data_IF_608130547123
#
_entry.id   IF_608130547123
#
_cell.length_a   1.000
_cell.length_b   1.000
_cell.length_c   1.000
_cell.angle_alpha   90.00
_cell.angle_beta   90.00
_cell.angle_gamma   90.00
#
_symmetry.space_group_name_H-M   'P 1'
#
loop_
_entity.id
_entity.type
_entity.pdbx_description
1 polymer ?
#
# COMPACT_ATOMS: atom_id res chain seq x y z
N UNK A 1 34.86 -95.27 -90.97
CA UNK A 1 35.86 -94.28 -91.19
C UNK A 1 35.83 -93.16 -89.96
N UNK A 2 36.48 -92.79 -89.44
CA UNK A 2 36.75 -91.61 -88.30
C UNK A 2 37.15 -90.63 -88.61
N UNK A 3 36.23 -89.27 -88.72
CA UNK A 3 36.69 -87.89 -89.02
C UNK A 3 36.85 -87.38 -87.30
N UNK A 4 37.84 -86.42 -87.20
CA UNK A 4 38.50 -86.02 -85.91
C UNK A 4 38.01 -85.48 -85.57
N UNK A 5 37.70 -84.93 -83.96
CA UNK A 5 37.31 -84.33 -83.21
C UNK A 5 38.71 -83.29 -82.75
N UNK A 6 38.62 -81.90 -83.56
CA UNK A 6 39.77 -81.14 -83.36
C UNK A 6 39.17 -80.10 -82.36
N UNK A 7 39.87 -80.92 -81.49
CA UNK A 7 39.95 -79.73 -80.08
C UNK A 7 40.68 -78.63 -80.27
N UNK A 8 39.61 -77.62 -79.93
CA UNK A 8 40.21 -76.25 -79.69
C UNK A 8 40.93 -76.36 -78.21
N UNK A 9 42.25 -75.71 -78.16
CA UNK A 9 42.69 -75.47 -77.13
C UNK A 9 42.02 -74.02 -76.63
N UNK A 10 41.60 -74.13 -75.55
CA UNK A 10 40.96 -72.54 -75.22
C UNK A 10 42.29 -71.54 -74.27
N UNK A 11 43.12 -71.12 -74.95
CA UNK A 11 43.68 -69.95 -73.95
C UNK A 11 43.01 -69.22 -73.28
N UNK A 12 43.44 -69.11 -71.99
CA UNK A 12 42.75 -68.09 -71.25
C UNK A 12 43.09 -66.79 -71.84
N UNK A 13 42.22 -65.79 -72.02
CA UNK A 13 42.37 -64.42 -71.96
C UNK A 13 42.39 -63.66 -71.41
N UNK A 14 43.98 -63.39 -70.98
CA UNK A 14 44.64 -62.46 -70.47
C UNK A 14 43.65 -61.47 -69.78
N UNK A 15 42.96 -61.15 -69.29
CA UNK A 15 42.13 -60.41 -69.07
C UNK A 15 42.94 -59.41 -68.31
N UNK A 16 43.55 -58.13 -68.84
CA UNK A 16 43.97 -57.08 -67.97
C UNK A 16 42.66 -56.41 -67.63
N UNK A 17 42.80 -56.19 -65.99
CA UNK A 17 42.26 -55.10 -65.72
C UNK A 17 41.52 -53.77 -66.10
N UNK A 18 40.64 -53.50 -67.18
CA UNK A 18 40.48 -52.41 -67.56
C UNK A 18 40.33 -51.40 -66.74
N UNK A 19 41.32 -50.38 -66.72
CA UNK A 19 41.54 -49.19 -65.76
C UNK A 19 40.18 -48.46 -65.87
N UNK A 20 39.48 -48.34 -64.80
CA UNK A 20 38.11 -47.55 -64.54
C UNK A 20 38.69 -46.04 -64.67
N UNK A 21 38.69 -45.61 -65.85
CA UNK A 21 38.70 -44.69 -66.81
C UNK A 21 37.31 -43.49 -66.04
N UNK A 22 36.55 -44.70 -65.39
CA UNK A 22 35.21 -43.72 -65.17
C UNK A 22 35.20 -43.86 -63.68
N UNK A 23 35.94 -44.09 -62.57
CA UNK A 23 36.12 -43.90 -61.14
C UNK A 23 36.53 -42.66 -60.79
N UNK A 24 37.28 -41.93 -61.82
CA UNK A 24 38.25 -40.71 -60.60
C UNK A 24 37.11 -39.18 -61.05
N UNK A 25 36.21 -39.39 -61.85
CA UNK A 25 35.16 -38.25 -61.80
C UNK A 25 34.52 -38.20 -61.10
N UNK A 26 33.69 -39.29 -60.92
CA UNK A 26 32.78 -40.08 -59.79
C UNK A 26 33.08 -39.81 -58.31
N UNK A 27 34.25 -39.94 -58.26
CA UNK A 27 35.28 -39.51 -56.99
C UNK A 27 35.46 -38.43 -56.81
N UNK A 28 35.57 -37.75 -57.13
CA UNK A 28 35.68 -35.98 -57.14
C UNK A 28 33.89 -35.46 -56.78
N UNK A 29 32.93 -35.96 -57.90
CA UNK A 29 32.36 -35.58 -57.80
C UNK A 29 31.38 -36.17 -55.99
N UNK A 30 31.93 -37.47 -55.71
CA UNK A 30 31.20 -37.94 -54.37
C UNK A 30 31.90 -36.78 -53.12
N UNK A 31 33.32 -37.03 -53.37
CA UNK A 31 34.14 -35.80 -52.89
C UNK A 31 33.36 -34.61 -52.53
N UNK A 32 33.35 -33.87 -53.67
CA UNK A 32 32.35 -32.22 -53.95
C UNK A 32 31.66 -32.64 -53.18
N UNK A 33 30.18 -33.65 -53.16
CA UNK A 33 29.17 -33.25 -52.89
C UNK A 33 28.93 -33.96 -51.20
N UNK A 34 29.87 -34.56 -51.00
CA UNK A 34 30.41 -34.94 -49.41
C UNK A 34 30.71 -33.79 -48.10
N UNK A 35 31.70 -33.09 -49.44
CA UNK A 35 31.96 -31.72 -48.73
C UNK A 35 30.80 -30.65 -48.86
N UNK A 36 29.91 -30.66 -49.43
CA UNK A 36 28.84 -29.84 -49.42
C UNK A 36 27.93 -30.26 -48.48
N UNK A 37 27.84 -31.18 -48.70
CA UNK A 37 27.33 -32.02 -47.30
C UNK A 37 27.45 -31.55 -45.73
N UNK A 38 28.83 -31.72 -45.35
CA UNK A 38 29.37 -31.15 -44.25
C UNK A 38 28.94 -30.08 -44.29
N UNK A 39 28.87 -29.05 -44.71
CA UNK A 39 28.88 -27.59 -45.18
C UNK A 39 27.26 -27.47 -44.97
N UNK A 40 26.63 -28.06 -45.62
CA UNK A 40 25.11 -27.89 -45.22
C UNK A 40 24.16 -27.98 -43.61
N UNK A 41 25.62 -29.16 -43.18
CA UNK A 41 25.12 -30.01 -41.90
C UNK A 41 25.41 -29.16 -41.18
N UNK A 42 27.04 -28.27 -41.03
CA UNK A 42 27.00 -27.49 -40.09
C UNK A 42 26.54 -25.97 -40.27
N UNK A 43 25.91 -25.56 -41.16
CA UNK A 43 24.69 -24.53 -41.57
C UNK A 43 23.76 -24.51 -40.82
N UNK A 44 23.00 -26.09 -41.02
CA UNK A 44 21.65 -26.31 -40.17
C UNK A 44 21.88 -26.18 -38.80
N UNK A 45 22.86 -26.77 -38.54
CA UNK A 45 23.31 -26.89 -36.82
C UNK A 45 23.55 -25.42 -36.21
N UNK A 46 24.36 -24.42 -37.04
CA UNK A 46 24.31 -23.12 -36.64
C UNK A 46 22.63 -22.36 -36.63
N UNK A 47 22.04 -22.68 -37.50
CA UNK A 47 21.22 -22.18 -37.61
C UNK A 47 19.70 -22.59 -36.91
N UNK A 48 19.87 -23.77 -36.42
CA UNK A 48 19.16 -24.20 -34.98
C UNK A 48 19.42 -23.57 -33.72
N UNK A 49 20.38 -23.42 -33.67
CA UNK A 49 20.73 -22.95 -32.43
C UNK A 49 20.35 -21.75 -32.23
N UNK A 50 20.49 -21.13 -33.71
CA UNK A 50 19.94 -19.62 -33.09
C UNK A 50 18.62 -19.17 -33.55
N UNK A 51 18.08 -20.43 -33.92
CA UNK A 51 16.24 -20.36 -33.60
C UNK A 51 16.12 -20.66 -32.56
N UNK A 52 17.10 -21.88 -31.53
CA UNK A 52 16.89 -21.64 -30.02
C UNK A 52 16.69 -20.68 -28.91
N UNK A 53 17.77 -19.88 -29.82
CA UNK A 53 18.34 -18.56 -28.58
C UNK A 53 17.06 -18.03 -29.08
N UNK A 54 16.57 -17.51 -30.28
CA UNK A 54 15.39 -16.65 -30.72
C UNK A 54 13.82 -17.04 -30.01
N UNK A 55 13.90 -18.30 -29.60
CA UNK A 55 12.83 -18.80 -28.92
C UNK A 55 12.66 -18.62 -27.66
N UNK A 56 13.84 -18.90 -27.05
CA UNK A 56 14.21 -18.22 -25.34
C UNK A 56 14.05 -16.50 -25.42
N UNK A 57 14.53 -16.16 -26.52
CA UNK A 57 14.54 -14.69 -26.22
C UNK A 57 12.82 -14.38 -26.39
N UNK A 58 11.86 -14.62 -27.33
CA UNK A 58 10.53 -14.73 -27.27
C UNK A 58 9.76 -15.13 -26.01
N UNK A 59 10.18 -16.00 -25.39
CA UNK A 59 9.69 -16.41 -23.97
C UNK A 59 10.01 -15.62 -23.15
N UNK A 60 11.29 -15.05 -22.81
CA UNK A 60 11.22 -13.58 -22.01
C UNK A 60 10.64 -12.45 -21.90
N UNK A 61 10.73 -12.56 -23.65
CA UNK A 61 9.66 -11.15 -24.00
C UNK A 61 8.21 -11.17 -23.45
N UNK A 62 7.41 -12.06 -23.91
CA UNK A 62 6.36 -12.47 -23.48
C UNK A 62 6.39 -12.45 -21.85
N UNK A 63 7.19 -12.97 -21.18
CA UNK A 63 6.78 -13.16 -19.58
C UNK A 63 7.28 -11.42 -19.51
N UNK A 64 8.02 -10.45 -20.08
CA UNK A 64 8.02 -9.37 -19.35
C UNK A 64 6.83 -8.57 -20.02
N UNK A 65 6.33 -8.55 -20.98
CA UNK A 65 4.87 -7.69 -21.33
C UNK A 65 3.90 -8.09 -20.14
N UNK A 66 4.12 -9.27 -19.64
CA UNK A 66 2.93 -9.74 -18.44
C UNK A 66 3.04 -8.86 -17.23
N UNK A 67 4.39 -8.93 -16.74
CA UNK A 67 4.84 -8.15 -15.59
C UNK A 67 3.98 -6.81 -15.97
N UNK A 68 4.85 -6.64 -17.06
CA UNK A 68 4.59 -4.64 -17.43
C UNK A 68 3.24 -4.59 -17.13
N UNK A 69 2.07 -5.23 -17.88
CA UNK A 69 0.44 -5.07 -17.73
C UNK A 69 0.33 -4.79 -16.49
N UNK A 70 0.81 -6.25 -15.56
CA UNK A 70 0.13 -6.37 -14.11
C UNK A 70 0.99 -4.78 -13.65
N UNK A 71 2.17 -4.47 -13.35
CA UNK A 71 2.72 -3.24 -13.08
C UNK A 71 1.87 -1.67 -13.40
N UNK A 72 1.14 -2.00 -14.74
CA UNK A 72 0.81 -1.08 -15.11
C UNK A 72 -0.67 -1.02 -14.52
N UNK A 73 -1.28 -1.89 -13.93
CA UNK A 73 -2.29 -2.13 -12.75
C UNK A 73 -2.49 -1.90 -11.39
N UNK A 74 -1.11 -2.34 -11.09
CA UNK A 74 -0.61 -1.74 -9.71
C UNK A 74 -0.96 -0.42 -9.39
N UNK A 75 -0.31 0.06 -10.69
CA UNK A 75 -0.16 1.50 -11.01
C UNK A 75 -1.33 2.62 -10.99
N UNK A 76 -2.49 1.49 -11.78
CA UNK A 76 -3.72 2.63 -11.52
C UNK A 76 -4.40 2.66 -10.33
N UNK A 77 -4.02 1.36 -9.82
CA UNK A 77 -5.08 1.14 -8.50
C UNK A 77 -4.33 2.24 -7.21
N UNK A 78 -2.88 2.48 -7.33
CA UNK A 78 -2.43 3.20 -6.24
C UNK A 78 -2.33 4.63 -6.83
N UNK A 79 -2.42 4.90 -7.88
CA UNK A 79 -2.92 6.28 -8.11
C UNK A 79 -4.36 6.57 -7.44
N UNK A 80 -5.71 5.46 -7.68
CA UNK A 80 -6.50 5.65 -7.13
C UNK A 80 -6.86 6.15 -6.03
N UNK A 81 -6.03 5.28 -4.80
CA UNK A 81 -5.39 4.85 -3.70
C UNK A 81 -5.11 6.30 -3.20
N UNK A 82 -4.19 6.82 -3.83
CA UNK A 82 -3.44 8.11 -3.72
C UNK A 82 -4.55 9.36 -3.76
N UNK A 83 -5.30 9.35 -4.92
CA UNK A 83 -6.40 10.35 -4.46
C UNK A 83 -7.74 10.08 -3.46
N UNK A 84 -7.72 9.01 -3.20
CA UNK A 84 -8.76 8.77 -1.74
C UNK A 84 -8.02 9.76 -0.64
N UNK A 85 -7.10 9.41 -0.40
CA UNK A 85 -5.82 9.68 0.75
C UNK A 85 -5.76 10.98 0.63
N UNK A 86 -6.21 11.86 -0.57
CA UNK A 86 -5.36 13.31 -0.70
C UNK A 86 -6.80 13.82 -0.08
N UNK A 87 -7.66 13.09 -0.40
CA UNK A 87 -9.53 13.66 -0.30
C UNK A 87 -9.71 13.85 1.09
N UNK A 88 -9.28 12.41 1.72
CA UNK A 88 -9.48 11.88 2.90
C UNK A 88 -8.64 13.05 4.01
N UNK A 89 -7.19 13.01 3.81
CA UNK A 89 -6.89 14.43 4.64
C UNK A 89 -6.95 15.96 4.81
N UNK A 90 -7.53 16.11 3.41
CA UNK A 90 -8.34 17.29 3.10
C UNK A 90 -9.59 17.81 3.91
N UNK A 91 -10.47 16.42 4.04
CA UNK A 91 -11.36 16.36 5.01
C UNK A 91 -10.57 16.46 6.56
N UNK A 92 -9.87 16.09 6.90
CA UNK A 92 -9.46 15.68 8.16
C UNK A 92 -8.95 17.42 8.69
N UNK A 93 -7.99 17.91 7.91
CA UNK A 93 -7.53 19.47 7.87
C UNK A 93 -8.88 20.29 7.88
N UNK A 94 -9.94 20.00 7.34
CA UNK A 94 -10.95 21.14 7.75
C UNK A 94 -11.94 20.54 9.04
N UNK A 95 -11.99 19.51 9.28
CA UNK A 95 -12.45 19.23 10.27
C UNK A 95 -11.25 19.76 11.82
N UNK A 96 -9.83 19.36 11.39
CA UNK A 96 -9.17 20.28 12.54
C UNK A 96 -8.77 22.00 12.57
N UNK A 97 -9.34 22.27 11.42
CA UNK A 97 -9.27 23.93 11.66
C UNK A 97 -10.86 24.34 12.50
N UNK A 98 -12.05 23.45 11.86
CA UNK A 98 -13.34 23.57 12.54
C UNK A 98 -13.14 23.00 14.24
N UNK A 99 -12.36 22.25 14.92
CA UNK A 99 -12.13 21.76 15.99
C UNK A 99 -11.17 23.06 16.67
N UNK A 100 -10.19 23.60 15.87
CA UNK A 100 -8.88 24.73 16.02
C UNK A 100 -10.16 25.97 16.74
N UNK A 101 -11.21 26.56 15.65
CA UNK A 101 -11.88 27.58 15.71
C UNK A 101 -12.81 27.38 16.88
N UNK A 102 -13.22 26.25 17.31
CA UNK A 102 -14.36 26.06 18.24
C UNK A 102 -13.12 26.12 19.97
N UNK A 103 -12.20 25.68 19.65
CA UNK A 103 -11.12 25.53 20.72
C UNK A 103 -10.78 27.25 21.25
N UNK A 104 -10.43 27.82 20.16
CA UNK A 104 -9.77 29.43 20.06
C UNK A 104 -11.13 29.85 20.22
N UNK A 105 -11.85 29.55 20.31
CA UNK A 105 -13.76 30.74 20.22
C UNK A 105 -13.99 30.16 21.92
N UNK A 106 -13.34 29.06 22.99
CA UNK A 106 -13.81 28.92 23.65
C UNK A 106 -12.80 29.58 24.86
N UNK A 107 -12.55 31.07 24.81
CA UNK A 107 -11.81 31.19 25.40
C UNK A 107 -11.99 31.12 27.49
N UNK A 108 -11.44 30.02 27.94
CA UNK A 108 -11.56 29.88 29.37
C UNK A 108 -11.30 30.82 30.38
N UNK A 109 -12.08 32.14 30.04
CA UNK A 109 -12.00 33.32 31.04
C UNK A 109 -12.66 32.90 32.51
N UNK A 110 -11.63 32.64 33.50
CA UNK A 110 -12.56 33.33 34.61
C UNK A 110 -13.64 34.16 34.84
N UNK A 111 -14.39 33.58 35.46
CA UNK A 111 -15.67 34.12 35.55
C UNK A 111 -15.10 35.63 36.97
N UNK A 112 -15.70 36.25 36.75
CA UNK A 112 -15.56 37.53 38.15
C UNK A 112 -16.30 36.62 39.69
N UNK A 113 -15.51 37.07 40.61
CA UNK A 113 -16.00 36.55 41.53
C UNK A 113 -17.54 36.94 41.96
N UNK A 114 -17.95 37.84 41.81
CA UNK A 114 -20.09 38.59 41.68
C UNK A 114 -20.44 37.44 40.71
N UNK A 115 -19.63 37.26 39.08
CA UNK A 115 -20.92 36.16 38.45
C UNK A 115 -20.32 34.13 38.73
N UNK A 116 -19.56 34.39 39.48
CA UNK A 116 -18.93 32.60 40.46
C UNK A 116 -19.92 32.80 41.13
N UNK A 117 -20.58 33.93 42.00
CA UNK A 117 -21.65 33.64 43.19
C UNK A 117 -22.85 33.19 42.63
N UNK A 118 -23.06 34.32 41.81
CA UNK A 118 -24.29 34.07 40.84
C UNK A 118 -24.83 32.67 40.52
N UNK A 119 -23.72 32.23 39.65
CA UNK A 119 -24.24 30.97 39.40
C UNK A 119 -23.79 29.71 40.09
N UNK A 120 -23.30 29.51 41.53
CA UNK A 120 -23.66 28.87 42.24
C UNK A 120 -24.80 28.96 43.40
N UNK A 121 -25.14 30.51 43.23
CA UNK A 121 -26.53 30.80 43.88
C UNK A 121 -28.23 30.00 43.23
N UNK A 122 -27.86 30.22 41.49
CA UNK A 122 -28.65 29.80 41.07
C UNK A 122 -28.64 28.46 40.99
N UNK A 123 -27.74 27.80 41.19
CA UNK A 123 -27.30 26.14 41.41
C UNK A 123 -27.48 25.60 42.87
N UNK A 124 -27.83 25.99 43.62
CA UNK A 124 -28.08 25.82 44.85
C UNK A 124 -29.94 25.93 45.06
N UNK A 125 -30.18 27.24 44.11
CA UNK A 125 -31.86 27.15 44.42
C UNK A 125 -32.56 26.33 43.49
N UNK A 126 -31.60 26.22 42.18
CA UNK A 126 -32.13 24.51 41.52
C UNK A 126 -32.54 23.67 41.98
N UNK A 127 -31.12 22.96 43.25
CA UNK A 127 -31.19 22.11 44.06
C UNK A 127 -32.12 22.19 44.90
N UNK A 128 -32.24 23.32 45.65
CA UNK A 128 -33.54 23.12 47.03
C UNK A 128 -34.65 23.02 46.88
N UNK A 129 -35.22 23.31 45.46
CA UNK A 129 -35.96 22.55 44.95
C UNK A 129 -36.60 21.34 44.66
N UNK A 130 -35.23 20.21 45.07
CA UNK A 130 -35.52 18.89 44.83
C UNK A 130 -36.28 18.08 46.09
N UNK A 131 -37.48 17.78 45.89
CA UNK A 131 -38.40 17.14 47.10
C UNK A 131 -37.57 16.24 48.15
N UNK A 132 -36.35 15.93 47.71
CA UNK A 132 -36.17 15.07 48.63
C UNK A 132 -34.42 15.60 49.37
N UNK A 133 -34.29 16.37 49.14
CA UNK A 133 -32.73 17.21 49.19
C UNK A 133 -33.29 18.17 50.74
N UNK A 134 -32.65 17.87 51.96
CA UNK A 134 -32.51 18.53 53.08
C UNK A 134 -31.19 19.60 52.92
N UNK A 135 -31.58 21.04 52.98
CA UNK A 135 -30.49 21.79 53.50
C UNK A 135 -30.01 21.71 54.72
N UNK A 136 -28.59 21.57 55.04
CA UNK A 136 -28.50 21.57 56.62
C UNK A 136 -28.01 23.07 56.55
N UNK A 137 -28.06 23.95 57.79
CA UNK A 137 -27.13 25.58 58.10
C UNK A 137 -25.32 25.23 57.79
N UNK A 138 -25.12 25.46 56.64
CA UNK A 138 -23.78 24.86 56.56
C UNK A 138 -22.98 26.40 56.39
N UNK A 139 -21.51 26.13 56.12
CA UNK A 139 -20.59 27.45 56.17
C UNK A 139 -19.58 26.86 55.49
N UNK A 140 -20.04 26.65 54.05
CA UNK A 140 -18.69 26.14 52.77
C UNK A 140 -18.46 27.09 52.31
N UNK A 141 -16.83 26.43 52.50
CA UNK A 141 -15.70 27.11 51.92
C UNK A 141 -15.05 26.09 50.43
N UNK A 142 -15.33 26.37 49.43
CA UNK A 142 -15.23 26.10 47.67
C UNK A 142 -14.26 26.71 47.42
N UNK A 143 -13.18 25.61 46.52
CA UNK A 143 -12.61 25.58 45.55
C UNK A 143 -13.18 25.58 44.53
N UNK A 144 -13.37 26.56 43.31
CA UNK A 144 -13.46 25.64 42.51
C UNK A 144 -13.40 26.13 40.85
N UNK A 145 -12.68 25.48 40.19
CA UNK A 145 -12.17 26.08 38.59
C UNK A 145 -13.82 26.75 38.40
N UNK A 146 -13.94 27.56 37.69
CA UNK A 146 -15.21 28.61 36.76
C UNK A 146 -14.71 28.84 35.66
N UNK A 147 -15.53 28.95 34.85
CA UNK A 147 -14.80 29.55 33.13
C UNK A 147 -16.28 29.74 32.20
N UNK A 148 -16.50 30.91 31.66
CA UNK A 148 -17.17 31.12 30.70
C UNK A 148 -16.75 30.06 29.96
N UNK A 149 -17.61 29.78 29.25
CA UNK A 149 -18.03 29.02 27.65
C UNK A 149 -19.21 30.19 26.73
N UNK A 150 -18.72 30.75 25.97
CA UNK A 150 -19.77 31.99 25.54
C UNK A 150 -19.88 32.56 26.37
N UNK A 151 -21.30 32.97 26.42
CA UNK A 151 -21.79 34.07 27.84
C UNK A 151 -22.20 33.40 28.81
N UNK A 152 -22.27 31.86 29.06
CA UNK A 152 -22.49 31.43 30.02
C UNK A 152 -21.84 31.10 31.14
N UNK A 153 -22.05 31.36 32.51
CA UNK A 153 -20.72 30.97 33.58
C UNK A 153 -20.84 29.41 33.41
N UNK A 154 -19.91 28.67 33.51
CA UNK A 154 -19.82 27.04 33.89
C UNK A 154 -18.89 26.39 34.93
N UNK A 155 -19.45 25.83 36.07
CA UNK A 155 -18.23 25.08 37.07
C UNK A 155 -17.52 24.40 35.78
N UNK A 156 -16.15 23.84 35.96
CA UNK A 156 -15.06 23.25 35.44
C UNK A 156 -14.41 22.31 36.59
N UNK A 157 -15.03 20.76 36.33
CA UNK A 157 -14.93 20.14 36.98
C UNK A 157 -13.18 19.49 36.01
N UNK A 158 -12.00 19.85 36.63
CA UNK A 158 -10.65 19.21 36.12
C UNK A 158 -10.11 17.58 36.00
N UNK A 159 -9.65 17.25 34.48
CA UNK A 159 -9.38 16.20 35.48
C UNK A 159 -8.37 15.59 36.76
N UNK A 160 -8.58 14.49 37.07
CA UNK A 160 -8.14 14.29 38.66
C UNK A 160 -6.73 14.21 38.52
N UNK A 161 -6.16 14.01 37.44
CA UNK A 161 -4.76 13.86 36.91
C UNK A 161 -3.96 14.88 36.48
N UNK A 162 -4.90 16.17 36.15
CA UNK A 162 -4.26 17.26 35.71
C UNK A 162 -3.95 18.61 36.96
N UNK A 163 -3.35 18.57 37.19
CA UNK A 163 -2.76 19.73 38.27
C UNK A 163 -3.61 21.05 37.77
N UNK A 164 -4.40 21.55 38.49
CA UNK A 164 -5.12 22.87 37.81
C UNK A 164 -4.52 23.98 38.42
N UNK A 165 -4.37 25.23 37.17
CA UNK A 165 -3.73 26.49 37.79
C UNK A 165 -3.90 26.89 38.89
N UNK A 166 -3.40 27.17 39.98
CA UNK A 166 -4.32 28.04 41.31
C UNK A 166 -4.82 29.30 40.88
N UNK A 167 -4.38 29.76 39.25
CA UNK A 167 -5.27 31.53 38.87
C UNK A 167 -6.30 31.04 38.60
N UNK A 168 -6.98 30.01 38.34
CA UNK A 168 -8.28 29.51 37.71
C UNK A 168 -9.39 29.14 38.95
N UNK A 169 -8.54 29.08 39.84
CA UNK A 169 -9.51 28.47 41.21
C UNK A 169 -10.06 29.81 41.91
N UNK A 170 -11.15 29.46 41.92
CA UNK A 170 -11.70 30.76 42.96
C UNK A 170 -12.38 30.26 44.17
N UNK A 171 -12.12 30.80 45.31
CA UNK A 171 -12.24 30.29 46.54
C UNK A 171 -13.77 31.15 46.83
N UNK A 172 -14.96 30.76 46.97
CA UNK A 172 -16.00 31.00 47.13
C UNK A 172 -16.82 30.87 48.71
N UNK A 173 -17.12 31.99 49.14
CA UNK A 173 -17.53 31.73 50.49
C UNK A 173 -19.18 31.89 50.96
N UNK A 174 -20.05 30.60 50.87
CA UNK A 174 -21.50 30.63 50.95
C UNK A 174 -21.64 30.30 52.68
N UNK A 175 -22.42 31.08 52.95
CA UNK A 175 -23.41 30.25 54.06
C UNK A 175 -24.82 29.53 53.54
N UNK A 176 -24.88 28.81 53.55
CA UNK A 176 -26.63 27.95 53.69
C UNK A 176 -27.39 28.15 54.89
N UNK A 177 -28.03 28.87 55.01
CA UNK A 177 -29.60 29.04 55.84
C UNK A 177 -30.53 28.54 55.97
N UNK A 178 -30.94 27.56 56.82
CA UNK A 178 -32.30 26.39 56.64
C UNK A 178 -33.62 27.37 56.45
N UNK A 179 -33.55 28.67 56.60
CA UNK A 179 -35.00 29.30 56.35
C UNK A 179 -35.05 29.54 54.72
N UNK A 180 -36.24 28.45 54.54
CA UNK A 180 -36.49 28.57 53.02
C UNK A 180 -37.37 30.05 52.31
N UNK A 181 -36.29 30.98 52.17
CA UNK A 181 -36.18 32.30 51.61
C UNK A 181 -34.97 32.62 51.50
N UNK A 182 -34.08 32.51 50.37
CA UNK A 182 -32.75 33.12 50.39
C UNK A 182 -33.01 34.66 50.02
N UNK A 183 -32.81 35.12 51.23
CA UNK A 183 -32.33 36.63 51.92
C UNK A 183 -30.95 37.20 51.54
N UNK A 184 -30.17 37.85 50.41
CA UNK A 184 -28.96 38.33 50.25
C UNK A 184 -29.64 39.41 50.91
#
# INVERSE_FOLDING_TARGET
MPEEFVSRSFQPRNLQPQRTVRSKDSEQIIEGLSEENRKLSEAIANLEQEVKILRQRSTSASTTEKELNSLKLELSDLQKNFSTLKRQNSQLEATNKRLQSQTGETSLKALTPEEGTGLINRTIESIANVKNFKLVDANVKLKLATAKVGEEGTLVFPNPDTKVDPAVLQEIEFKIVRDSNIRF
#
